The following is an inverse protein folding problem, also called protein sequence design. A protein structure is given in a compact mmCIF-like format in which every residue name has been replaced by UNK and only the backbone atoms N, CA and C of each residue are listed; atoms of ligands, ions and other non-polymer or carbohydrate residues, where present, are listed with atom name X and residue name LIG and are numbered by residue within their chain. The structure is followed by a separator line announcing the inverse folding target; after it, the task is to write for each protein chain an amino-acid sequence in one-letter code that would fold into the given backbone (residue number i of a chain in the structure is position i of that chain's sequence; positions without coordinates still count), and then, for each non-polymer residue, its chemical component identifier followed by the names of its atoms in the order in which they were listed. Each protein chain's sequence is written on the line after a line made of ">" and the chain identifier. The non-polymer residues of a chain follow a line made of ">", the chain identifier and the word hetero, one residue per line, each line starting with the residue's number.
data_IF_049088175126
#
_entry.id   IF_049088175126
#
_cell.length_a   1.000
_cell.length_b   1.000
_cell.length_c   1.000
_cell.angle_alpha   90.00
_cell.angle_beta   90.00
_cell.angle_gamma   90.00
#
_symmetry.space_group_name_H-M   'P 1'
#
loop_
_entity.id
_entity.type
_entity.pdbx_description
1 polymer ?
#
# COMPACT_ATOMS: atom_id res chain seq x y z
N UNK A 1 4.98 -11.90 -15.15
CA UNK A 1 6.30 -11.84 -15.24
C UNK A 1 7.11 -11.22 -16.14
N UNK A 2 8.08 -9.92 -16.01
CA UNK A 2 8.88 -9.82 -16.72
C UNK A 2 9.96 -10.04 -16.60
N UNK A 3 10.80 -10.62 -17.70
CA UNK A 3 11.73 -10.82 -17.71
C UNK A 3 13.15 -9.60 -18.03
N UNK A 4 13.96 -9.56 -17.33
CA UNK A 4 15.14 -8.24 -17.46
C UNK A 4 16.74 -8.62 -17.96
N UNK A 5 16.61 -7.99 -18.75
CA UNK A 5 18.28 -7.83 -19.24
C UNK A 5 19.45 -7.16 -18.37
N UNK A 6 20.26 -7.38 -17.45
CA UNK A 6 21.09 -6.95 -16.82
C UNK A 6 22.55 -6.63 -17.58
N UNK A 7 22.74 -5.17 -17.94
CA UNK A 7 23.71 -4.54 -18.25
C UNK A 7 24.92 -4.64 -17.27
N UNK A 8 26.07 -4.40 -17.50
CA UNK A 8 27.36 -3.87 -16.72
C UNK A 8 28.50 -3.61 -17.64
N UNK A 9 28.13 -2.24 -17.13
CA UNK A 9 29.83 -1.43 -17.94
C UNK A 9 30.57 -0.88 -16.84
N UNK A 10 31.89 -1.80 -17.40
CA UNK A 10 33.12 -1.63 -16.47
C UNK A 10 34.02 -0.11 -17.41
N UNK A 11 33.70 1.13 -16.69
CA UNK A 11 35.13 2.14 -17.36
C UNK A 11 35.78 2.86 -16.93
N UNK A 12 36.75 3.32 -17.92
CA UNK A 12 38.24 3.54 -17.69
C UNK A 12 38.68 4.94 -18.39
N UNK A 13 38.16 5.77 -17.96
CA UNK A 13 38.80 6.37 -16.23
C UNK A 13 36.73 5.93 -16.09
N UNK A 14 36.10 6.26 -14.94
CA UNK A 14 35.18 6.20 -14.32
C UNK A 14 35.18 7.48 -13.22
N UNK A 15 34.01 8.07 -13.94
CA UNK A 15 33.31 9.42 -12.64
C UNK A 15 32.15 9.67 -12.83
N UNK A 16 31.38 10.18 -12.12
CA UNK A 16 30.11 10.55 -11.99
C UNK A 16 29.66 11.27 -13.18
N UNK A 17 29.66 12.20 -13.99
CA UNK A 17 29.45 12.74 -15.34
C UNK A 17 29.66 11.53 -16.14
N UNK A 18 30.64 10.40 -16.64
CA UNK A 18 30.42 9.59 -17.65
C UNK A 18 29.52 8.52 -16.92
N UNK A 19 29.35 8.08 -15.92
CA UNK A 19 28.15 7.50 -15.39
C UNK A 19 26.38 7.60 -15.69
N UNK A 20 26.90 9.05 -15.71
CA UNK A 20 25.44 9.45 -15.95
C UNK A 20 24.92 9.97 -17.10
N UNK A 21 26.25 10.17 -17.98
CA UNK A 21 25.95 10.47 -19.46
C UNK A 21 25.66 8.73 -20.38
N UNK A 22 26.46 7.89 -20.23
CA UNK A 22 25.70 6.28 -20.43
C UNK A 22 24.82 6.51 -19.96
N UNK A 23 23.69 6.50 -18.45
CA UNK A 23 22.88 6.25 -18.33
C UNK A 23 21.77 6.86 -19.22
N UNK A 24 21.69 8.55 -19.31
CA UNK A 24 21.09 9.51 -20.65
C UNK A 24 21.00 8.42 -21.80
N UNK A 25 22.11 8.20 -22.19
CA UNK A 25 22.26 7.31 -23.68
C UNK A 25 21.15 5.84 -23.49
N UNK A 26 21.33 5.61 -22.32
CA UNK A 26 20.59 4.19 -22.20
C UNK A 26 19.41 4.14 -21.77
N UNK A 27 19.03 5.07 -21.26
CA UNK A 27 17.71 5.67 -20.95
C UNK A 27 17.15 5.79 -22.44
N UNK A 28 17.58 6.65 -23.29
CA UNK A 28 16.69 6.81 -24.76
C UNK A 28 16.57 5.20 -25.65
N UNK A 29 17.47 4.02 -25.25
CA UNK A 29 17.18 3.14 -25.49
C UNK A 29 16.08 2.29 -24.68
N UNK A 30 15.41 3.20 -23.39
CA UNK A 30 14.27 1.96 -23.38
C UNK A 30 15.21 0.69 -21.67
N UNK A 31 16.32 1.53 -21.44
CA UNK A 31 16.76 0.92 -20.16
C UNK A 31 16.25 1.91 -18.92
N UNK A 32 15.48 1.45 -17.80
CA UNK A 32 14.76 1.66 -16.95
C UNK A 32 15.55 2.14 -15.25
N UNK A 33 16.37 1.17 -15.17
CA UNK A 33 17.16 1.91 -13.75
C UNK A 33 18.71 1.19 -14.14
N UNK A 34 19.39 2.81 -12.85
CA UNK A 34 20.51 2.80 -12.90
C UNK A 34 21.41 2.59 -11.89
N UNK A 35 22.66 1.96 -11.75
CA UNK A 35 23.18 1.99 -10.16
C UNK A 35 24.49 1.85 -10.51
N UNK A 36 24.96 3.51 -10.33
CA UNK A 36 26.18 3.60 -10.85
C UNK A 36 27.16 3.44 -9.32
N UNK A 37 28.62 2.77 -9.40
CA UNK A 37 29.47 2.78 -8.64
C UNK A 37 30.92 2.95 -9.15
N UNK A 38 32.06 3.33 -8.64
CA UNK A 38 33.61 3.60 -8.67
C UNK A 38 34.02 3.17 -9.95
N UNK A 39 33.31 2.02 -10.37
CA UNK A 39 34.17 1.47 -11.76
C UNK A 39 33.51 1.57 -13.21
N UNK A 40 31.89 2.12 -12.84
CA UNK A 40 31.36 1.92 -14.05
C UNK A 40 29.84 1.75 -13.28
N UNK A 41 28.60 1.50 -14.72
CA UNK A 41 27.58 1.40 -14.42
C UNK A 41 27.07 0.27 -14.63
N UNK A 42 25.53 -0.35 -13.86
CA UNK A 42 24.73 -1.65 -14.07
C UNK A 42 23.45 -0.72 -14.28
N UNK A 43 23.04 -1.46 -15.06
CA UNK A 43 21.86 -0.78 -16.08
C UNK A 43 20.69 -2.15 -16.50
N UNK A 44 19.34 -1.70 -15.96
CA UNK A 44 18.30 -3.16 -16.10
C UNK A 44 17.47 -2.31 -17.57
N UNK A 45 17.20 -3.55 -18.06
CA UNK A 45 15.97 -3.35 -19.39
C UNK A 45 15.00 -3.99 -19.62
N UNK A 46 14.03 -4.11 -20.08
CA UNK A 46 12.93 -5.48 -20.50
C UNK A 46 13.52 -6.15 -21.44
N UNK A 47 13.80 -7.55 -21.24
CA UNK A 47 14.06 -8.87 -22.10
C UNK A 47 14.21 -8.26 -23.22
N UNK A 48 13.02 -7.98 -23.69
CA UNK A 48 11.76 -7.37 -24.93
C UNK A 48 12.30 -6.78 -25.48
N UNK A 49 12.80 -5.99 -24.86
CA UNK A 49 13.56 -4.25 -25.50
C UNK A 49 15.09 -4.25 -25.69
N UNK A 50 15.62 -5.66 -25.19
CA UNK A 50 17.13 -5.46 -25.01
C UNK A 50 17.66 -5.95 -26.45
N UNK A 51 18.35 -4.90 -27.41
CA UNK A 51 19.43 -5.32 -28.02
C UNK A 51 20.91 -4.52 -27.79
N UNK A 52 21.68 -5.88 -28.11
CA UNK A 52 23.42 -5.59 -28.10
C UNK A 52 23.49 -4.75 -28.50
N UNK A 53 23.46 -4.51 -29.82
CA UNK A 53 24.10 -3.74 -30.83
C UNK A 53 23.75 -2.49 -30.48
N UNK A 54 22.68 -2.14 -29.92
CA UNK A 54 22.07 -0.30 -29.65
C UNK A 54 23.19 -0.33 -28.70
N UNK A 55 23.46 -1.06 -27.87
CA UNK A 55 24.73 -0.63 -26.43
C UNK A 55 26.07 -0.54 -26.94
N UNK A 56 26.08 -1.23 -27.65
CA UNK A 56 27.92 -1.84 -28.36
C UNK A 56 28.26 -0.26 -29.33
N UNK A 57 27.14 0.22 -30.12
CA UNK A 57 26.70 1.42 -30.45
C UNK A 57 27.05 2.62 -29.94
N UNK A 58 27.05 2.69 -28.66
CA UNK A 58 26.80 3.91 -27.42
C UNK A 58 27.98 4.07 -27.13
N UNK A 59 28.93 2.21 -26.70
CA UNK A 59 30.32 2.74 -26.53
C UNK A 59 31.22 3.12 -27.28
N UNK A 60 30.89 3.14 -29.10
CA UNK A 60 31.51 2.47 -29.62
C UNK A 60 31.70 4.53 -29.58
N UNK A 61 30.22 5.08 -30.18
CA UNK A 61 29.91 6.62 -30.52
C UNK A 61 29.92 7.54 -29.05
N UNK A 62 30.69 6.89 -28.00
CA UNK A 62 30.83 7.57 -26.87
C UNK A 62 31.52 9.33 -27.02
N UNK A 63 31.13 10.24 -26.39
CA UNK A 63 31.71 11.64 -26.89
C UNK A 63 33.00 11.77 -25.87
N UNK A 64 32.76 10.51 -24.90
CA UNK A 64 34.56 10.63 -24.18
C UNK A 64 35.76 10.13 -24.78
N UNK A 65 36.83 10.23 -24.31
CA UNK A 65 37.56 8.86 -24.09
C UNK A 65 37.70 8.29 -23.17
N UNK A 66 37.29 6.59 -23.39
CA UNK A 66 37.07 6.13 -21.95
C UNK A 66 36.72 4.36 -22.85
N UNK A 67 37.72 3.20 -22.08
CA UNK A 67 37.48 2.20 -22.42
C UNK A 67 35.91 1.16 -21.62
N UNK A 68 35.31 1.23 -21.82
CA UNK A 68 34.37 0.40 -21.76
C UNK A 68 33.46 -1.18 -22.04
N UNK A 69 33.85 -1.84 -21.09
CA UNK A 69 33.63 -3.47 -21.35
C UNK A 69 32.28 -3.65 -20.94
N UNK A 70 31.21 -4.22 -21.83
CA UNK A 70 30.47 -4.95 -21.51
C UNK A 70 30.12 -6.43 -21.19
N UNK A 71 29.26 -6.22 -20.14
CA UNK A 71 28.99 -7.59 -19.84
C UNK A 71 27.29 -7.85 -19.37
N UNK A 72 26.34 -8.84 -19.92
CA UNK A 72 25.26 -9.14 -19.98
C UNK A 72 25.05 -9.89 -19.41
N UNK A 73 23.90 -9.53 -18.20
CA UNK A 73 23.18 -11.37 -18.03
C UNK A 73 22.07 -11.20 -17.88
N UNK A 74 21.51 -12.37 -17.88
CA UNK A 74 20.09 -12.89 -17.83
C UNK A 74 19.35 -12.80 -16.36
N UNK A 75 18.24 -11.85 -16.19
CA UNK A 75 17.58 -11.90 -14.92
C UNK A 75 16.36 -12.59 -15.11
N UNK A 76 16.15 -13.88 -14.86
CA UNK A 76 15.16 -14.12 -15.17
C UNK A 76 13.70 -13.64 -13.78
N UNK A 77 12.56 -13.18 -14.45
CA UNK A 77 11.68 -12.56 -13.89
C UNK A 77 11.06 -13.05 -12.75
N UNK A 78 11.51 -12.88 -11.50
CA UNK A 78 11.30 -13.98 -9.99
C UNK A 78 10.55 -12.82 -9.62
N UNK A 79 9.46 -13.59 -9.14
CA UNK A 79 7.93 -12.54 -8.21
C UNK A 79 9.03 -12.79 -6.61
N UNK A 80 9.97 -11.63 -6.51
CA UNK A 80 10.51 -11.12 -5.37
C UNK A 80 9.86 -10.97 -4.48
N UNK A 81 8.54 -10.68 -4.22
CA UNK A 81 7.35 -10.57 -4.29
C UNK A 81 6.89 -11.64 -3.39
N UNK A 82 6.84 -13.06 -4.08
CA UNK A 82 6.33 -14.21 -3.89
C UNK A 82 7.81 -14.67 -2.75
N UNK A 83 8.96 -14.55 -3.11
CA UNK A 83 9.77 -15.15 -2.41
C UNK A 83 10.09 -14.54 -1.04
N UNK A 84 9.68 -13.28 -1.04
CA UNK A 84 9.57 -11.99 0.03
C UNK A 84 8.48 -12.73 1.19
N UNK A 85 7.45 -12.44 0.70
CA UNK A 85 5.99 -12.73 1.10
C UNK A 85 6.40 -14.28 1.63
N UNK A 86 7.02 -15.40 1.39
CA UNK A 86 6.95 -16.72 2.06
C UNK A 86 7.90 -16.60 3.01
N UNK A 87 8.98 -15.63 2.96
CA UNK A 87 10.37 -15.20 4.22
C UNK A 87 9.75 -14.55 5.16
N UNK A 88 9.31 -13.22 5.01
CA UNK A 88 8.53 -11.75 5.99
C UNK A 88 7.37 -11.71 6.64
N UNK A 89 6.57 -11.89 5.68
CA UNK A 89 4.85 -12.40 6.08
C UNK A 89 4.36 -13.70 6.92
N UNK A 90 4.36 -13.33 7.99
CA UNK A 90 4.89 -14.27 9.05
C UNK A 90 2.77 -14.16 9.58
N UNK A 91 1.94 -15.36 9.95
CA UNK A 91 0.90 -14.79 10.80
C UNK A 91 0.98 -14.25 12.19
N UNK A 92 0.01 -13.40 12.43
CA UNK A 92 -0.16 -12.11 12.98
C UNK A 92 -1.52 -12.41 13.86
N UNK A 93 -1.53 -12.50 15.34
CA UNK A 93 -2.68 -12.18 15.81
C UNK A 93 -2.57 -11.10 16.37
N UNK A 94 -3.90 -10.63 16.31
CA UNK A 94 -4.39 -8.77 16.56
C UNK A 94 -5.28 -9.11 18.01
N UNK A 95 -4.90 -8.85 19.44
CA UNK A 95 -6.08 -9.11 20.22
C UNK A 95 -6.25 -10.30 20.67
N UNK A 96 -5.60 -11.44 20.35
CA UNK A 96 -6.32 -12.65 20.72
C UNK A 96 -7.13 -13.34 20.14
N UNK A 97 -8.16 -12.52 18.72
CA UNK A 97 -9.32 -12.66 18.64
C UNK A 97 -9.04 -12.71 16.84
N UNK A 98 -8.37 -12.10 16.41
CA UNK A 98 -7.73 -11.76 14.68
C UNK A 98 -6.89 -12.68 14.55
N UNK A 99 -7.27 -13.69 13.45
CA UNK A 99 -5.39 -13.95 13.39
C UNK A 99 -5.67 -13.52 11.21
N UNK A 100 -4.36 -13.02 11.03
CA UNK A 100 -3.81 -12.36 9.81
C UNK A 100 -2.78 -13.71 9.15
N UNK A 101 -3.07 -14.29 7.98
CA UNK A 101 -2.62 -14.82 7.47
C UNK A 101 -2.64 -15.26 5.99
N UNK A 102 -1.61 -15.84 5.52
CA UNK A 102 -1.86 -15.85 3.85
C UNK A 102 -1.79 -17.20 3.62
N UNK A 103 -2.53 -17.48 1.97
CA UNK A 103 -2.95 -19.02 1.59
C UNK A 103 -1.44 -20.01 1.52
N UNK A 104 -0.39 -19.87 1.41
CA UNK A 104 0.48 -20.55 1.88
C UNK A 104 1.27 -20.99 3.17
N UNK A 105 0.62 -20.41 4.43
CA UNK A 105 0.97 -20.84 5.30
C UNK A 105 0.08 -22.33 6.03
N UNK A 106 1.11 -22.92 6.63
CA UNK A 106 0.61 -24.42 7.15
C UNK A 106 0.32 -23.88 8.24
N UNK A 107 1.02 -23.55 9.31
CA UNK A 107 0.52 -23.42 10.91
C UNK A 107 0.05 -22.39 11.17
N UNK A 108 -0.98 -21.85 11.13
CA UNK A 108 -2.01 -20.86 11.42
C UNK A 108 -2.61 -21.11 12.58
N UNK A 109 -2.59 -19.73 13.69
CA UNK A 109 -2.70 -19.71 15.54
C UNK A 109 -4.42 -19.73 15.05
N UNK A 110 -5.01 -20.63 15.70
CA UNK A 110 -6.71 -20.37 15.65
C UNK A 110 -6.85 -19.56 16.80
N UNK A 111 -8.19 -18.29 15.94
CA UNK A 111 -8.37 -17.50 16.11
C UNK A 111 -9.86 -17.07 15.85
N UNK A 112 -11.11 -16.41 16.50
CA UNK A 112 -12.29 -15.88 16.42
C UNK A 112 -12.74 -15.61 14.77
N UNK A 113 -11.71 -14.78 14.10
CA UNK A 113 -11.80 -14.14 12.64
C UNK A 113 -10.57 -14.86 12.29
N UNK A 114 -10.59 -14.65 11.04
CA UNK A 114 -9.45 -15.36 10.44
C UNK A 114 -9.66 -15.35 9.10
N UNK A 115 -8.38 -14.08 8.80
CA UNK A 115 -8.30 -13.03 7.79
C UNK A 115 -7.17 -13.58 6.69
N UNK A 116 -7.08 -13.92 5.64
CA UNK A 116 -6.90 -14.32 4.60
C UNK A 116 -6.10 -13.13 3.55
N UNK A 117 -5.39 -12.79 3.63
CA UNK A 117 -4.17 -11.95 2.65
C UNK A 117 -3.15 -12.41 2.06
N UNK A 118 -3.43 -12.79 0.83
CA UNK A 118 -2.18 -12.58 0.08
C UNK A 118 -1.26 -11.23 -0.68
N UNK A 119 -0.69 -10.71 0.39
CA UNK A 119 -0.19 -9.63 0.16
C UNK A 119 0.77 -9.35 -1.34
N UNK A 120 -0.02 -8.25 -2.53
CA UNK A 120 1.13 -7.95 -3.51
C UNK A 120 1.26 -7.16 -3.37
N UNK A 121 1.52 -5.69 -4.16
CA UNK A 121 2.22 -4.44 -3.91
C UNK A 121 1.03 -3.74 -3.19
N UNK A 122 -0.45 -4.28 -2.72
CA UNK A 122 -0.74 -3.28 -1.88
C UNK A 122 -0.63 -3.40 -0.13
N UNK A 123 -0.62 -1.97 0.21
CA UNK A 123 -1.01 -1.62 1.74
C UNK A 123 -1.94 -2.05 2.42
N UNK A 124 -1.51 -2.70 3.99
CA UNK A 124 -2.49 -3.49 4.48
C UNK A 124 -2.31 -4.91 4.85
N UNK A 125 -1.34 -5.21 5.11
CA UNK A 125 -1.22 -6.89 5.69
C UNK A 125 -1.49 -7.06 6.71
N UNK A 126 -1.84 -6.18 7.46
CA UNK A 126 -1.73 -6.02 9.20
C UNK A 126 -0.68 -6.06 10.10
N UNK A 127 0.57 -6.31 9.76
CA UNK A 127 1.76 -5.77 10.33
C UNK A 127 2.31 -4.67 10.38
N UNK A 128 1.65 -3.28 10.27
CA UNK A 128 1.77 -2.00 10.06
C UNK A 128 1.38 -1.41 11.67
N UNK A 129 1.67 -1.02 12.38
CA UNK A 129 0.78 -0.50 13.49
C UNK A 129 -0.10 0.10 13.09
N UNK A 130 -0.42 1.26 12.12
CA UNK A 130 -1.71 1.98 12.07
C UNK A 130 -2.61 0.70 11.92
N UNK A 131 -2.76 -0.42 10.40
CA UNK A 131 -3.64 -1.30 10.34
C UNK A 131 -3.89 -2.41 11.67
N UNK A 132 -2.86 -2.73 12.71
CA UNK A 132 -3.16 -3.04 14.04
C UNK A 132 -4.23 -2.78 14.68
N UNK A 133 -3.81 -1.07 15.12
CA UNK A 133 -4.41 -0.41 15.84
C UNK A 133 -5.78 -0.01 15.37
N UNK A 134 -6.14 -0.08 14.10
CA UNK A 134 -7.57 0.37 13.48
C UNK A 134 -7.85 -1.56 13.51
N UNK A 135 -7.13 -2.00 13.55
CA UNK A 135 -8.41 -4.17 13.81
C UNK A 135 -8.35 -4.07 15.16
N UNK A 136 -7.64 -3.45 15.99
CA UNK A 136 -7.74 -3.43 17.46
C UNK A 136 -9.03 -3.10 18.04
N UNK A 137 -8.96 -1.32 17.32
CA UNK A 137 -10.45 -0.78 17.54
C UNK A 137 -11.93 -1.29 16.96
N UNK A 138 -11.29 -2.22 15.73
CA UNK A 138 -13.01 -2.00 15.17
C UNK A 138 -13.02 -3.84 16.02
N UNK A 139 -12.31 -4.51 16.53
CA UNK A 139 -12.60 -6.00 17.75
C UNK A 139 -13.10 -5.12 18.94
N UNK A 140 -13.36 -3.96 19.38
CA UNK A 140 -13.97 -3.33 20.74
C UNK A 140 -15.28 -2.36 19.83
N UNK A 141 -15.39 -2.64 18.91
CA UNK A 141 -16.41 -1.65 18.37
C UNK A 141 -17.99 -2.49 17.56
N UNK A 142 -18.96 -2.33 18.39
CA UNK A 142 -20.66 -2.59 18.04
C UNK A 142 -20.68 -2.27 16.30
N UNK A 143 -20.20 -3.56 15.43
CA UNK A 143 -20.41 -3.73 14.26
C UNK A 143 -21.93 -4.04 13.68
N UNK A 144 -22.31 -4.92 14.15
CA UNK A 144 -23.46 -5.47 14.14
C UNK A 144 -24.36 -4.67 13.76
N UNK A 145 -24.80 -5.01 12.02
CA UNK A 145 -25.82 -4.14 11.54
C UNK A 145 -25.56 -2.94 11.08
N UNK A 146 -24.36 -2.36 11.10
CA UNK A 146 -23.99 -0.81 10.62
C UNK A 146 -23.56 -0.86 9.40
N UNK A 147 -23.74 0.18 8.80
CA UNK A 147 -22.91 0.29 7.54
C UNK A 147 -21.54 0.81 7.72
N UNK A 148 -20.70 1.00 6.81
CA UNK A 148 -19.11 1.04 7.01
C UNK A 148 -18.67 1.52 5.56
N UNK A 149 -17.63 2.39 5.56
CA UNK A 149 -17.18 3.04 4.18
C UNK A 149 -15.49 3.04 5.10
N UNK A 150 -15.06 2.56 4.18
CA UNK A 150 -13.32 2.17 3.98
C UNK A 150 -12.78 2.68 2.86
N UNK A 151 -12.12 3.80 3.32
CA UNK A 151 -11.38 5.12 2.58
C UNK A 151 -9.96 4.93 2.38
N UNK A 152 -9.56 4.38 1.09
CA UNK A 152 -7.77 3.63 0.79
C UNK A 152 -8.39 2.30 1.66
N UNK A 153 -8.83 1.71 0.88
CA UNK A 153 -9.21 0.21 1.52
C UNK A 153 -7.60 -0.49 1.57
N UNK A 154 -6.58 -0.46 0.55
CA UNK A 154 -6.11 -1.08 0.29
C UNK A 154 -6.04 -2.54 -0.10
N UNK A 155 -5.39 -3.73 0.64
CA UNK A 155 -5.52 -4.73 0.96
C UNK A 155 -7.31 -5.22 0.92
N UNK A 156 -8.06 -4.31 1.59
CA UNK A 156 -9.44 -4.80 1.97
C UNK A 156 -9.44 -4.86 3.10
N UNK A 157 -8.25 -5.34 4.20
CA UNK A 157 -8.29 -5.97 5.34
C UNK A 157 -9.49 -5.40 6.49
N UNK A 158 -9.48 -3.64 6.58
CA UNK A 158 -10.48 -3.18 7.54
C UNK A 158 -11.64 -3.59 7.21
N UNK A 159 -11.99 -3.64 5.80
CA UNK A 159 -13.44 -3.50 5.16
C UNK A 159 -13.83 -5.08 5.52
N UNK A 160 -13.16 -6.56 5.46
CA UNK A 160 -12.74 -7.58 5.64
C UNK A 160 -13.32 -7.74 7.10
N UNK A 161 -12.59 -7.37 7.81
CA UNK A 161 -12.50 -7.45 9.27
C UNK A 161 -14.45 -7.05 10.09
N UNK A 162 -14.50 -5.64 8.54
CA UNK A 162 -15.83 -5.22 9.44
C UNK A 162 -16.87 -6.19 9.06
N UNK A 163 -17.01 -6.53 7.94
CA UNK A 163 -17.92 -7.65 7.47
C UNK A 163 -18.23 -9.08 8.38
N UNK A 164 -16.91 -9.28 8.65
CA UNK A 164 -16.99 -10.31 10.07
C UNK A 164 -17.40 -10.32 11.04
N UNK A 165 -17.50 -9.04 11.67
CA UNK A 165 -17.54 -8.28 12.81
C UNK A 165 -19.44 -8.08 12.67
N UNK A 166 -19.96 -8.59 11.66
CA UNK A 166 -21.66 -8.61 11.25
C UNK A 166 -22.01 -7.28 11.00
N UNK A 167 -20.87 -6.22 10.11
CA UNK A 167 -21.63 -5.15 9.61
C UNK A 167 -22.76 -5.51 8.46
N UNK A 168 -24.20 -4.18 8.23
CA UNK A 168 -24.93 -4.70 7.17
C UNK A 168 -24.50 -4.61 5.69
N UNK A 169 -23.39 -3.49 5.65
CA UNK A 169 -23.37 -3.17 4.54
C UNK A 169 -21.74 -2.41 4.48
N UNK A 170 -20.61 -3.02 3.80
CA UNK A 170 -19.13 -2.48 3.84
C UNK A 170 -18.61 -1.80 2.43
N UNK A 171 -18.21 -1.09 2.37
CA UNK A 171 -18.11 -0.34 1.18
C UNK A 171 -16.40 0.25 1.08
N UNK A 172 -15.30 -0.52 0.28
CA UNK A 172 -14.26 -0.18 0.21
C UNK A 172 -14.18 1.10 -0.80
N UNK A 173 -13.39 1.72 -0.82
CA UNK A 173 -13.10 2.63 -1.76
C UNK A 173 -11.52 2.32 -2.13
N UNK A 174 -10.72 2.63 -3.23
CA UNK A 174 -9.40 2.57 -3.60
C UNK A 174 -8.82 2.77 -4.93
N UNK A 175 -8.35 4.11 -4.54
CA UNK A 175 -7.54 4.56 -6.04
C UNK A 175 -6.73 3.67 -7.08
N UNK A 176 -5.64 3.04 -6.29
CA UNK A 176 -4.91 1.85 -7.11
C UNK A 176 -5.64 0.84 -7.52
N UNK A 177 -5.39 0.54 -9.08
CA UNK A 177 -5.99 -0.14 -9.59
C UNK A 177 -5.53 -1.79 -9.37
N UNK A 178 -4.03 -1.47 -9.31
CA UNK A 178 -3.56 -3.56 -8.44
C UNK A 178 -4.27 -2.92 -7.10
N UNK A 179 -4.49 -2.34 -6.46
CA UNK A 179 -4.58 -2.64 -4.48
C UNK A 179 -5.99 -2.69 -4.39
N UNK A 180 -7.26 -1.91 -5.48
CA UNK A 180 -8.18 -2.38 -6.26
C UNK A 180 -8.74 -3.69 -6.31
N UNK A 181 -8.24 -4.41 -7.53
CA UNK A 181 -8.12 -5.74 -8.00
C UNK A 181 -7.97 -6.98 -6.54
N UNK A 182 -6.73 -6.63 -6.16
CA UNK A 182 -6.08 -7.36 -4.65
C UNK A 182 -7.13 -7.34 -3.61
N UNK A 183 -8.08 -6.12 -3.16
CA UNK A 183 -9.19 -6.06 -2.29
C UNK A 183 -10.28 -6.99 -3.01
N UNK A 184 -10.52 -7.19 -4.02
CA UNK A 184 -11.78 -7.86 -4.40
C UNK A 184 -11.14 -9.32 -4.34
N UNK A 185 -10.06 -9.36 -4.52
CA UNK A 185 -9.49 -11.39 -5.03
C UNK A 185 -9.51 -11.28 -2.76
N UNK A 186 -9.25 -10.32 -2.40
CA UNK A 186 -9.55 -11.29 -0.85
C UNK A 186 -10.74 -11.36 -0.19
N UNK A 187 -11.65 -9.92 -0.41
CA UNK A 187 -12.71 -10.45 -0.32
C UNK A 187 -13.88 -11.37 -0.68
N UNK A 188 -12.94 -12.20 -1.77
CA UNK A 188 -13.50 -13.53 -2.23
C UNK A 188 -12.55 -14.53 -1.56
N UNK A 189 -11.46 -14.67 -1.42
CA UNK A 189 -11.04 -15.67 -0.23
C UNK A 189 -11.52 -15.67 0.98
N UNK A 190 -11.53 -14.66 1.43
CA UNK A 190 -12.53 -14.77 3.16
C UNK A 190 -14.28 -14.92 2.83
N UNK A 191 -14.76 -15.12 1.73
CA UNK A 191 -16.26 -15.07 1.71
C UNK A 191 -17.39 -14.41 2.26
N UNK A 192 -16.70 -12.66 2.33
CA UNK A 192 -17.27 -11.81 3.13
C UNK A 192 -17.70 -11.38 2.00
N UNK A 193 -18.94 -10.18 2.24
CA UNK A 193 -19.91 -9.41 1.19
C UNK A 193 -19.09 -7.75 1.87
N UNK A 194 -18.58 -7.22 0.70
CA UNK A 194 -17.66 -6.05 0.18
C UNK A 194 -17.85 -5.58 -1.08
N UNK A 195 -18.57 -4.00 -1.21
CA UNK A 195 -18.71 -3.77 -2.20
C UNK A 195 -17.23 -2.99 -2.46
N UNK A 196 -16.19 -3.16 -3.01
CA UNK A 196 -15.40 -2.64 -3.51
C UNK A 196 -15.37 -1.41 -4.80
N UNK A 197 -14.89 -0.36 -4.93
CA UNK A 197 -15.04 0.49 -5.66
C UNK A 197 -13.52 1.32 -5.67
N UNK A 198 -13.09 1.56 -7.25
CA UNK A 198 -12.03 2.07 -7.65
C UNK A 198 -12.29 3.56 -8.27
N UNK A 199 -11.42 4.43 -7.22
CA UNK A 199 -11.78 5.85 -7.34
C UNK A 199 -11.37 6.46 -5.56
N UNK A 200 -11.65 7.88 -6.17
CA UNK A 200 -10.90 8.71 -4.90
C UNK A 200 -12.04 8.95 -4.13
N UNK A 201 -12.27 9.79 -3.26
CA UNK A 201 -12.67 10.73 -2.32
C UNK A 201 -14.26 10.97 -3.47
N UNK A 202 -14.15 11.57 -4.26
CA UNK A 202 -15.33 11.80 -4.99
C UNK A 202 -16.65 10.78 -5.21
N UNK A 203 -15.99 9.23 -5.12
CA UNK A 203 -16.68 8.15 -5.25
C UNK A 203 -17.77 8.29 -3.99
N UNK A 204 -17.78 9.02 -2.67
CA UNK A 204 -18.27 9.25 -1.73
C UNK A 204 -19.35 10.26 -2.01
N UNK A 205 -19.84 11.03 -3.20
CA UNK A 205 -20.85 11.44 -3.66
C UNK A 205 -21.80 9.90 -4.09
N UNK A 206 -21.54 9.10 -4.32
CA UNK A 206 -22.42 7.77 -4.70
C UNK A 206 -23.00 6.76 -3.67
N UNK A 207 -22.50 7.65 -2.30
CA UNK A 207 -22.72 6.94 -1.21
C UNK A 207 -23.85 7.47 -0.56
N UNK A 208 -24.38 6.29 0.23
CA UNK A 208 -25.07 7.33 1.76
C UNK A 208 -23.94 7.29 3.05
N UNK A 209 -24.28 8.24 3.82
CA UNK A 209 -24.01 8.21 5.02
C UNK A 209 -23.81 7.26 5.46
N UNK A 210 -22.74 6.65 5.94
CA UNK A 210 -22.52 5.45 6.84
C UNK A 210 -22.64 5.53 8.21
N UNK A 211 -22.50 4.18 9.12
CA UNK A 211 -22.66 4.39 10.78
C UNK A 211 -21.18 5.00 11.16
N UNK A 212 -20.36 3.76 10.33
CA UNK A 212 -18.88 4.17 10.41
C UNK A 212 -18.26 4.21 9.20
N UNK A 213 -17.04 5.03 9.58
CA UNK A 213 -16.13 5.60 8.50
C UNK A 213 -14.58 5.45 8.83
N UNK A 214 -13.95 4.72 7.97
CA UNK A 214 -12.64 4.48 8.28
C UNK A 214 -11.93 5.25 7.13
N UNK A 215 -10.61 5.64 8.06
CA UNK A 215 -9.43 5.86 6.33
C UNK A 215 -7.61 5.51 7.34
N UNK A 216 -7.09 4.85 7.15
CA UNK A 216 -6.22 4.52 7.62
C UNK A 216 -5.18 4.99 6.41
N UNK A 217 -4.99 6.17 5.82
CA UNK A 217 -4.51 6.93 4.96
C UNK A 217 -3.25 8.06 5.58
N UNK A 218 -2.35 8.91 4.61
CA UNK A 218 -1.67 9.87 5.04
C UNK A 218 -2.53 10.64 5.15
N UNK A 219 -2.00 11.71 6.63
CA UNK A 219 -2.47 13.00 7.15
C UNK A 219 -2.78 13.76 6.20
N UNK A 220 -2.36 14.13 4.99
CA UNK A 220 -2.67 15.14 4.35
C UNK A 220 -3.77 15.01 3.33
N UNK A 221 -3.62 14.05 2.95
CA UNK A 221 -5.28 13.53 2.19
C UNK A 221 -6.48 13.54 3.31
N UNK A 222 -5.97 13.29 4.76
CA UNK A 222 -7.73 13.05 5.39
C UNK A 222 -7.93 14.50 5.44
N UNK A 223 -6.89 15.11 6.03
CA UNK A 223 -7.09 16.77 6.08
C UNK A 223 -7.93 17.46 5.08
N UNK A 224 -7.08 16.92 3.38
CA UNK A 224 -7.94 17.73 2.64
C UNK A 224 -9.36 17.30 2.46
N UNK A 225 -9.45 15.71 2.57
CA UNK A 225 -10.73 15.04 2.15
C UNK A 225 -11.84 15.40 3.66
N UNK A 226 -11.68 15.40 4.75
CA UNK A 226 -12.28 15.13 6.09
C UNK A 226 -13.95 15.71 5.62
N UNK A 227 -14.09 16.41 5.23
CA UNK A 227 -15.08 17.57 5.30
C UNK A 227 -16.33 16.56 4.60
N UNK A 228 -15.64 15.94 3.33
CA UNK A 228 -16.63 14.96 2.49
C UNK A 228 -16.56 13.50 3.36
N UNK A 229 -15.56 13.36 3.89
CA UNK A 229 -16.18 12.30 4.87
C UNK A 229 -16.81 12.28 6.15
N UNK A 230 -17.16 13.54 6.94
CA UNK A 230 -18.24 14.31 7.52
C UNK A 230 -19.57 14.25 7.06
N UNK A 231 -19.36 14.43 5.60
CA UNK A 231 -20.63 14.39 5.06
C UNK A 231 -21.35 13.18 5.02
N UNK A 232 -20.60 12.02 4.83
CA UNK A 232 -20.64 10.42 4.50
C UNK A 232 -20.75 9.88 5.72
N UNK A 233 -20.91 10.42 7.32
CA UNK A 233 -21.04 9.94 8.72
C UNK A 233 -22.27 10.18 8.89
N UNK A 234 -23.23 10.02 9.71
CA UNK A 234 -24.10 9.48 10.40
C UNK A 234 -23.62 10.55 11.48
N UNK A 235 -25.22 11.31 11.91
CA UNK A 235 -25.11 11.82 13.20
C UNK A 235 -24.99 10.74 14.28
N UNK A 236 -23.58 10.72 15.29
CA UNK A 236 -24.03 9.69 16.01
C UNK A 236 -22.67 8.74 15.48
N UNK A 237 -22.30 8.69 13.97
CA UNK A 237 -21.83 7.63 13.68
C UNK A 237 -20.31 7.72 14.24
N UNK A 238 -19.29 7.01 14.14
CA UNK A 238 -17.73 6.62 14.26
C UNK A 238 -17.10 6.96 13.46
N UNK A 239 -15.79 7.87 13.61
CA UNK A 239 -14.99 7.45 12.43
C UNK A 239 -13.60 7.31 12.98
N UNK A 240 -12.94 6.36 11.86
CA UNK A 240 -11.60 5.91 12.60
C UNK A 240 -10.57 6.04 11.66
N UNK A 241 -9.25 6.92 12.18
CA UNK A 241 -8.55 7.66 11.60
C UNK A 241 -7.48 7.01 12.07
N UNK A 242 -6.24 6.54 10.86
CA UNK A 242 -4.82 6.34 11.06
C UNK A 242 -3.74 6.85 10.08
N UNK A 243 -2.40 6.45 9.93
CA UNK A 243 -2.28 6.94 8.82
C UNK A 243 -1.20 8.13 9.14
N UNK A 244 -1.24 8.61 10.59
CA UNK A 244 -0.12 9.58 10.97
C UNK A 244 0.45 9.32 12.16
N UNK A 245 1.34 10.09 12.51
CA UNK A 245 1.84 10.18 13.82
C UNK A 245 0.82 10.96 15.45
N UNK A 246 1.35 10.39 16.16
CA UNK A 246 0.79 11.05 17.70
C UNK A 246 1.05 12.57 17.51
N UNK A 247 2.29 13.43 16.82
CA UNK A 247 2.06 14.74 16.87
C UNK A 247 1.21 15.28 15.76
N UNK A 248 0.42 14.61 15.32
CA UNK A 248 -0.57 15.07 14.20
C UNK A 248 -1.73 14.93 15.04
N UNK A 249 -2.04 15.05 15.83
CA UNK A 249 -3.42 14.27 16.78
C UNK A 249 -4.06 15.64 17.05
N UNK A 250 -3.43 17.15 17.27
CA UNK A 250 -3.33 18.31 17.63
C UNK A 250 -4.31 18.71 16.51
N UNK A 251 -3.61 18.54 15.18
CA UNK A 251 -3.64 19.20 14.00
C UNK A 251 -4.97 18.47 12.97
N UNK A 252 -5.38 17.59 13.34
CA UNK A 252 -6.90 16.08 12.89
C UNK A 252 -7.91 16.91 13.87
N UNK A 253 -7.34 16.72 14.76
CA UNK A 253 -8.42 17.22 16.05
C UNK A 253 -9.40 18.68 15.78
N UNK A 254 -7.91 19.65 15.85
CA UNK A 254 -8.50 21.00 15.10
C UNK A 254 -9.08 20.94 13.91
N UNK A 255 -9.25 20.08 12.63
CA UNK A 255 -9.82 19.98 11.66
C UNK A 255 -11.35 19.19 11.84
N UNK A 256 -11.15 18.45 12.72
CA UNK A 256 -12.47 17.66 13.27
C UNK A 256 -13.18 18.33 14.14
N UNK A 257 -13.03 18.69 14.87
CA UNK A 257 -13.78 19.75 15.63
C UNK A 257 -14.53 20.98 14.95
N UNK A 258 -14.15 21.37 13.99
CA UNK A 258 -14.29 22.46 12.90
C UNK A 258 -15.88 21.80 12.45
N UNK A 259 -16.15 20.71 12.26
CA UNK A 259 -16.85 20.00 11.11
C UNK A 259 -17.94 19.41 11.77
N UNK A 260 -17.74 19.17 13.71
CA UNK A 260 -18.36 18.85 14.77
C UNK A 260 -18.30 17.58 14.79
N UNK A 261 -17.47 16.44 14.85
CA UNK A 261 -16.42 15.65 15.11
C UNK A 261 -15.53 15.59 16.68
N UNK A 262 -15.85 15.12 17.39
CA UNK A 262 -15.13 15.48 18.59
C UNK A 262 -14.01 13.36 18.51
N UNK A 263 -13.00 13.93 19.01
CA UNK A 263 -12.18 12.60 19.69
C UNK A 263 -12.58 11.95 20.78
N UNK A 264 -12.34 10.91 20.97
CA UNK A 264 -13.03 10.20 22.23
C UNK A 264 -11.64 9.52 22.78
N UNK A 265 -10.75 9.01 21.82
CA UNK A 265 -9.94 7.73 21.85
C UNK A 265 -8.54 7.78 21.31
N UNK A 266 -7.95 7.44 21.40
CA UNK A 266 -6.77 6.99 21.13
C UNK A 266 -5.85 5.94 21.07
N UNK A 267 -5.76 5.20 20.18
CA UNK A 267 -4.30 4.18 20.07
C UNK A 267 -3.07 3.96 19.95
N UNK A 268 -2.23 4.27 20.54
CA UNK A 268 -0.53 3.99 19.80
C UNK A 268 0.00 3.18 20.14
N UNK A 269 1.06 2.95 18.70
CA UNK A 269 1.87 2.20 18.76
C UNK A 269 3.34 2.64 17.92
N UNK A 270 4.37 2.65 18.57
CA UNK A 270 6.10 3.25 18.03
C UNK A 270 5.56 4.40 17.33
N UNK A 271 5.00 5.34 18.13
CA UNK A 271 4.48 6.66 17.74
C UNK A 271 3.17 6.78 16.44
N UNK A 272 2.96 6.11 16.01
CA UNK A 272 1.78 5.72 14.78
C UNK A 272 0.18 5.52 15.57
N UNK A 273 -0.63 6.44 15.72
CA UNK A 273 -2.21 6.60 16.43
C UNK A 273 -2.85 5.98 15.31
N UNK A 274 -4.45 5.10 15.94
CA UNK A 274 -5.48 5.58 15.69
C UNK A 274 -6.43 6.01 16.53
N UNK A 275 -7.11 7.16 15.83
CA UNK A 275 -8.03 8.04 16.31
C UNK A 275 -9.30 7.71 16.20
N UNK A 276 -10.01 7.51 17.47
CA UNK A 276 -11.70 7.27 17.06
C UNK A 276 -12.23 8.46 17.57
N UNK A 277 -13.25 9.07 16.61
CA UNK A 277 -14.08 9.80 17.00
C UNK A 277 -15.19 10.12 16.81
N UNK A 278 -16.44 10.70 16.96
CA UNK A 278 -17.70 10.74 17.23
C UNK A 278 -17.84 11.89 16.34
N UNK A 279 -19.17 11.72 15.63
CA UNK A 279 -20.38 12.43 14.95
C UNK A 279 -20.90 13.47 15.97
N UNK A 280 -21.11 14.13 16.46
CA UNK A 280 -21.86 15.39 17.14
C UNK A 280 -22.90 15.39 16.72
N UNK A 281 -24.47 15.13 17.36
CA UNK A 281 -25.76 15.08 16.49
C UNK A 281 -26.28 16.36 16.73
#
# INVERSE_FOLDING_TARGET
>A
MTDYQQIRLDITPCDENITDLFAAFLADCGYESFVPDETGLTAYINSTLFNKEDVESIIADFPMEVDAKLTVDFIEGKDWNEEWEKNYFQPIVIADQCVIHSTFHKDVPNAKYDIVIDPKMAFGTGHHSTTSLILQTLLETDMKGKSVIDMGTGTGILAILSAMLGAKKVTGIEIDPGAYENALEHVELNNVNVDVLLGDATRLNELQPADIFIANINRNIILADISSYRKNLKPGGIMLLSGFYESDIAMIERAANALGLEVVSYKEDKDWVAVKLICKK
#
